data_IF_972880650927
#
_entry.id   IF_972880650927
#
_cell.length_a   1.000
_cell.length_b   1.000
_cell.length_c   1.000
_cell.angle_alpha   90.00
_cell.angle_beta   90.00
_cell.angle_gamma   90.00
#
_symmetry.space_group_name_H-M   'P 1'
#
loop_
_entity.id
_entity.type
_entity.pdbx_description
1 polymer ?
#
# COMPACT_ATOMS: atom_id res chain seq x y z
N UNK A 1 -8.36 -9.57 17.94
CA UNK A 1 -8.00 -8.03 16.82
C UNK A 1 -7.82 -8.30 15.61
N UNK A 2 -8.31 -8.86 14.01
CA UNK A 2 -7.96 -8.88 13.14
C UNK A 2 -7.31 -7.75 12.26
N UNK A 3 -5.64 -7.64 12.12
CA UNK A 3 -4.83 -6.84 11.94
C UNK A 3 -5.10 -6.43 10.46
N UNK A 4 -5.17 -5.15 10.04
CA UNK A 4 -5.64 -4.73 8.24
C UNK A 4 -4.87 -5.44 7.13
N UNK A 5 -3.77 -6.08 7.48
CA UNK A 5 -2.86 -6.95 6.67
C UNK A 5 -3.70 -8.22 6.45
N UNK A 6 -4.21 -8.51 7.50
CA UNK A 6 -5.27 -9.66 7.14
C UNK A 6 -6.64 -9.77 6.60
N UNK A 7 -7.23 -8.40 6.44
CA UNK A 7 -8.30 -7.87 5.47
C UNK A 7 -8.33 -7.93 3.84
N UNK A 8 -8.81 -8.33 3.23
CA UNK A 8 -9.15 -9.21 1.84
C UNK A 8 -9.13 -7.39 1.36
N UNK A 9 -8.64 -6.96 0.26
CA UNK A 9 -8.60 -5.82 -0.44
C UNK A 9 -9.50 -6.31 -1.41
N UNK A 10 -10.93 -5.90 -1.55
CA UNK A 10 -11.74 -5.88 -3.01
C UNK A 10 -11.62 -5.07 -4.15
N UNK A 11 -10.43 -3.94 -3.94
CA UNK A 11 -10.96 -3.01 -4.92
C UNK A 11 -10.08 -3.23 -6.21
N UNK A 12 -9.89 -2.52 -6.96
CA UNK A 12 -9.50 -2.90 -8.55
C UNK A 12 -7.84 -2.64 -8.69
N UNK A 13 -7.15 -3.90 -9.06
CA UNK A 13 -5.92 -3.71 -8.76
C UNK A 13 -5.42 -3.45 -10.02
N UNK A 14 -3.88 -3.09 -10.68
CA UNK A 14 -3.13 -3.50 -11.78
C UNK A 14 -1.84 -3.60 -11.50
N UNK A 15 -1.45 -4.79 -12.32
CA UNK A 15 0.14 -5.05 -12.26
C UNK A 15 1.00 -3.80 -12.45
N UNK A 16 1.95 -3.16 -12.38
CA UNK A 16 3.00 -2.62 -12.51
C UNK A 16 4.85 -2.58 -12.06
N UNK A 17 5.28 -3.10 -13.09
CA UNK A 17 6.96 -3.73 -12.67
C UNK A 17 6.93 -5.10 -11.43
N UNK A 18 5.85 -5.80 -11.97
CA UNK A 18 5.82 -7.20 -11.39
C UNK A 18 4.45 -7.15 -9.73
N UNK A 19 5.04 -5.50 -8.84
CA UNK A 19 3.92 -5.12 -8.48
C UNK A 19 2.60 -4.97 -8.15
N UNK A 20 1.79 -5.42 -7.22
CA UNK A 20 0.22 -5.66 -7.80
C UNK A 20 0.08 -4.03 -6.91
N UNK A 21 -0.89 -3.16 -7.50
CA UNK A 21 -1.30 -1.79 -7.09
C UNK A 21 -2.56 -1.35 -7.01
N UNK A 22 -3.13 -0.42 -6.61
CA UNK A 22 -4.76 0.03 -6.44
C UNK A 22 -4.86 0.25 -8.02
N UNK A 23 -5.94 0.33 -8.48
CA UNK A 23 -6.32 1.19 -9.69
C UNK A 23 -6.64 2.54 -9.47
N UNK A 24 -7.12 2.14 -8.53
CA UNK A 24 -8.08 3.96 -7.78
C UNK A 24 -7.35 4.77 -7.23
N UNK A 25 -7.38 6.27 -7.26
CA UNK A 25 -6.66 6.84 -6.15
C UNK A 25 -8.22 6.87 -4.70
N UNK A 26 -9.38 7.15 -5.39
CA UNK A 26 -9.85 6.99 -4.09
C UNK A 26 -9.80 5.40 -3.28
N UNK A 27 -9.91 4.58 -3.79
CA UNK A 27 -9.62 3.18 -2.83
C UNK A 27 -8.41 3.24 -2.22
N UNK A 28 -7.13 3.21 -2.65
CA UNK A 28 -6.21 3.69 -2.42
C UNK A 28 -5.77 4.83 -0.96
N UNK A 29 -6.63 5.77 -0.90
CA UNK A 29 -6.55 6.79 0.09
C UNK A 29 -7.48 5.89 1.16
N UNK A 30 -8.44 5.08 0.69
CA UNK A 30 -9.23 4.83 2.01
C UNK A 30 -8.59 3.56 2.37
N UNK A 31 -7.83 2.76 2.02
CA UNK A 31 -6.88 1.72 2.24
C UNK A 31 -5.55 2.80 3.73
N UNK A 32 -5.25 3.78 2.64
CA UNK A 32 -4.05 4.60 3.21
C UNK A 32 -4.53 5.11 4.88
N UNK A 33 -5.96 5.69 5.22
CA UNK A 33 -6.79 6.05 5.92
C UNK A 33 -6.69 4.93 7.17
N UNK A 34 -7.12 3.69 6.90
CA UNK A 34 -6.94 2.90 7.59
C UNK A 34 -5.88 2.15 8.16
N UNK A 35 -4.70 2.07 7.34
CA UNK A 35 -3.17 1.78 7.60
C UNK A 35 -2.88 2.80 8.35
N UNK A 36 -2.73 3.84 8.48
CA UNK A 36 -2.42 4.68 9.07
C UNK A 36 -2.82 5.09 10.57
N UNK A 37 -4.41 4.68 10.76
CA UNK A 37 -5.31 4.13 12.12
C UNK A 37 -4.60 3.13 12.59
N UNK A 38 -4.03 1.77 12.04
CA UNK A 38 -3.43 0.44 12.13
C UNK A 38 -2.26 1.05 13.18
N UNK A 39 -1.39 1.59 12.22
CA UNK A 39 -0.11 1.52 12.77
C UNK A 39 0.32 3.08 13.09
N UNK A 40 -0.42 3.60 13.75
CA UNK A 40 -0.35 4.70 14.59
C UNK A 40 0.48 6.34 13.77
N UNK A 41 0.73 5.63 12.73
CA UNK A 41 1.48 6.78 11.59
C UNK A 41 1.10 7.09 10.45
N UNK A 42 1.28 8.21 9.75
CA UNK A 42 0.66 8.96 8.52
C UNK A 42 1.08 8.11 7.36
N UNK A 43 -0.34 7.86 6.68
CA UNK A 43 0.03 6.77 5.60
C UNK A 43 -0.76 7.91 4.26
N UNK A 44 -0.04 7.69 3.09
CA UNK A 44 -0.17 8.17 2.00
C UNK A 44 -0.38 7.77 0.75
N UNK A 45 -1.94 7.68 0.33
CA UNK A 45 -1.57 7.34 -1.44
C UNK A 45 -0.98 7.94 -2.50
N UNK A 46 0.36 7.55 -2.76
CA UNK A 46 1.37 7.79 -4.29
C UNK A 46 1.13 7.10 -5.27
N UNK A 47 0.97 7.93 -6.47
CA UNK A 47 0.85 7.67 -7.59
C UNK A 47 2.17 6.85 -8.24
N UNK A 48 2.15 5.59 -8.75
CA UNK A 48 3.43 4.84 -9.14
C UNK A 48 3.10 4.07 -10.19
N UNK A 49 4.02 4.41 -11.61
CA UNK A 49 3.58 4.39 -12.66
C UNK A 49 1.86 4.54 -13.22
N UNK A 50 1.28 3.55 -13.52
CA UNK A 50 -0.15 3.36 -13.45
C UNK A 50 -1.10 2.95 -12.74
N UNK A 51 -0.49 2.74 -11.17
CA UNK A 51 -1.42 2.33 -10.44
C UNK A 51 -0.64 3.25 -9.17
N UNK A 52 -1.67 2.92 -7.96
CA UNK A 52 -1.19 3.44 -6.43
C UNK A 52 -0.58 2.90 -5.34
N UNK A 53 0.06 3.15 -4.69
CA UNK A 53 0.73 2.41 -3.49
C UNK A 53 0.69 3.58 -2.55
N UNK A 54 -0.12 2.69 -1.40
CA UNK A 54 0.41 3.25 0.07
C UNK A 54 1.85 3.63 0.74
N UNK A 55 2.36 4.70 1.20
CA UNK A 55 3.68 5.25 1.25
C UNK A 55 3.50 5.57 3.00
N UNK A 56 4.37 5.19 3.69
CA UNK A 56 4.27 5.63 5.53
C UNK A 56 5.25 5.23 5.83
N UNK A 57 5.49 5.66 7.15
CA UNK A 57 6.75 5.14 8.14
C UNK A 57 6.18 4.28 9.12
N UNK A 58 6.74 3.16 9.14
CA UNK A 58 6.87 2.46 10.50
C UNK A 58 8.22 2.29 11.53
N UNK A 59 7.92 2.79 12.78
CA UNK A 59 8.99 3.25 13.42
C UNK A 59 10.43 4.06 12.72
N UNK A 60 10.28 4.68 12.19
CA UNK A 60 11.18 5.64 11.24
C UNK A 60 11.49 4.89 10.16
N UNK A 61 11.15 4.15 9.71
CA UNK A 61 11.74 3.08 8.55
C UNK A 61 10.57 3.37 7.26
N UNK A 62 10.53 4.13 6.34
CA UNK A 62 10.12 4.43 4.56
C UNK A 62 9.73 2.84 4.57
N UNK A 63 8.02 2.70 4.10
CA UNK A 63 7.29 1.72 3.82
C UNK A 63 6.69 2.09 2.88
N UNK A 64 6.45 1.08 1.72
CA UNK A 64 5.50 1.23 0.90
C UNK A 64 4.66 -0.31 0.66
N UNK A 65 3.46 -0.07 0.71
CA UNK A 65 2.53 -1.24 0.31
C UNK A 65 1.54 -1.31 -0.65
N UNK A 66 1.64 -2.50 -1.23
CA UNK A 66 0.82 -2.76 -2.59
C UNK A 66 0.08 -3.64 -2.26
N UNK A 67 -0.50 -4.39 -3.05
CA UNK A 67 -1.74 -5.75 -2.82
C UNK A 67 -0.36 -7.09 -3.36
N UNK A 68 -1.05 -8.07 -2.51
CA UNK A 68 -0.59 -9.51 -3.22
C UNK A 68 -1.55 -10.53 -2.51
N UNK A 69 -2.42 -10.99 -3.69
CA UNK A 69 -3.33 -12.14 -2.89
C UNK A 69 -4.10 -11.42 -2.65
N UNK A 70 -4.97 -10.34 -3.10
CA UNK A 70 -5.80 -9.16 -2.39
C UNK A 70 -5.56 -9.39 -0.99
N UNK A 71 -4.27 -9.28 -0.57
CA UNK A 71 -4.01 -8.45 0.85
C UNK A 71 -3.18 -7.36 0.50
N UNK A 72 -2.90 -6.10 1.67
CA UNK A 72 -2.13 -5.45 2.16
C UNK A 72 -0.83 -6.36 2.09
N UNK A 73 0.32 -6.12 1.41
CA UNK A 73 2.30 -6.42 1.64
C UNK A 73 2.91 -5.34 0.90
N UNK A 74 4.04 -5.05 2.08
CA UNK A 74 5.11 -4.36 1.77
C UNK A 74 5.77 -4.70 0.52
N UNK A 75 6.21 -4.01 -0.51
CA UNK A 75 6.64 -3.99 -1.79
C UNK A 75 7.84 -3.22 -1.36
N UNK A 76 9.20 -3.95 -2.12
CA UNK A 76 10.06 -3.20 -1.92
C UNK A 76 10.19 -1.83 -3.17
N UNK A 77 10.31 -0.83 -2.73
CA UNK A 77 9.94 0.15 -3.76
C UNK A 77 11.30 0.06 -4.37
N UNK A 78 11.52 -0.34 -5.75
CA UNK A 78 12.50 -0.28 -6.84
C UNK A 78 13.16 0.66 -6.55
N UNK A 79 13.82 1.81 -5.79
CA UNK A 79 14.32 2.66 -5.55
C UNK A 79 15.70 2.29 -4.47
N UNK A 80 15.65 1.17 -4.19
CA UNK A 80 16.68 0.68 -3.13
C UNK A 80 17.53 0.38 -4.18
N UNK A 81 18.26 1.19 -4.61
CA UNK A 81 19.78 1.09 -5.69
C UNK A 81 20.87 1.18 -4.95
N UNK A 82 20.80 -0.05 -4.20
CA UNK A 82 22.33 0.09 -3.58
C UNK A 82 23.61 -0.29 -4.86
#
# INVERSE_FOLDING_TARGET
>A
MTTLFATPVFDATVIFEGNELFKGQGSATQWAQKLAAEIGSPVVARKIGTGWALCGAVDGVDCVWGIYGQRLKRIDDANSND
#
